data_IF_179250029764
#
_entry.id   IF_179250029764
#
_cell.length_a   1.000
_cell.length_b   1.000
_cell.length_c   1.000
_cell.angle_alpha   90.00
_cell.angle_beta   90.00
_cell.angle_gamma   90.00
#
_symmetry.space_group_name_H-M   'P 1'
#
loop_
_entity.id
_entity.type
_entity.pdbx_description
1 polymer ?
#
# COMPACT_ATOMS: atom_id res chain seq x y z
N UNK A 1 -5.04 0.96 15.24
CA UNK A 1 -3.83 0.96 15.27
C UNK A 1 -2.71 0.15 15.26
N UNK A 2 -2.00 -0.16 14.40
CA UNK A 2 -0.80 -1.74 14.80
C UNK A 2 0.18 -1.03 15.13
N UNK A 3 0.83 -0.23 14.43
CA UNK A 3 1.90 0.57 15.36
C UNK A 3 1.90 2.32 14.39
N UNK A 4 2.72 2.87 14.79
CA UNK A 4 2.63 4.15 14.81
C UNK A 4 4.60 4.85 14.86
N UNK A 5 4.70 5.67 13.87
CA UNK A 5 5.95 6.60 14.35
C UNK A 5 5.87 7.98 14.27
N UNK A 6 6.80 9.32 13.56
CA UNK A 6 6.72 10.59 13.21
C UNK A 6 6.35 11.05 11.79
N UNK A 7 7.00 9.74 10.94
CA UNK A 7 6.77 9.96 9.47
C UNK A 7 4.93 9.30 8.97
N UNK A 8 5.12 7.75 9.14
CA UNK A 8 3.86 7.41 9.13
C UNK A 8 3.22 6.15 10.16
N UNK A 9 1.80 6.08 10.01
CA UNK A 9 1.17 5.46 10.61
C UNK A 9 0.76 3.82 10.31
N UNK A 10 0.51 2.60 10.91
CA UNK A 10 0.26 1.42 10.44
C UNK A 10 -1.52 1.01 10.84
N UNK A 11 -2.08 1.02 10.13
CA UNK A 11 -3.95 0.47 10.30
C UNK A 11 -4.10 -1.29 9.56
N UNK A 12 -4.71 -1.57 10.95
CA UNK A 12 -5.34 -2.77 10.07
C UNK A 12 -6.49 -2.22 9.49
N UNK A 13 -7.09 -2.70 8.09
CA UNK A 13 -8.01 -2.18 7.62
C UNK A 13 -9.39 -3.23 8.03
N UNK A 14 -10.76 -3.00 8.53
CA UNK A 14 -11.70 -4.23 8.59
C UNK A 14 -12.79 -3.78 7.59
N UNK A 15 -13.08 -4.67 7.19
CA UNK A 15 -14.96 -5.24 6.63
C UNK A 15 -15.61 -5.26 6.94
N UNK A 16 -16.82 -5.00 6.56
CA UNK A 16 -17.90 -5.92 7.40
C UNK A 16 -17.86 -6.96 7.96
N UNK A 17 -18.82 -7.07 8.98
CA UNK A 17 -18.52 -8.18 9.50
C UNK A 17 -17.32 -8.10 10.71
N UNK A 18 -16.08 -7.20 10.72
CA UNK A 18 -15.43 -6.72 11.41
C UNK A 18 -14.53 -8.15 11.14
N UNK A 19 -13.86 -8.93 9.97
CA UNK A 19 -12.90 -9.30 9.43
C UNK A 19 -11.81 -8.59 8.98
N UNK A 20 -10.66 -8.88 8.87
CA UNK A 20 -8.95 -7.93 8.45
C UNK A 20 -9.80 -8.06 7.12
N UNK A 21 -8.89 -6.75 6.44
CA UNK A 21 -9.24 -6.55 5.13
C UNK A 21 -8.16 -5.92 4.53
N UNK A 22 -6.36 -6.30 4.70
CA UNK A 22 -5.29 -6.18 4.35
C UNK A 22 -5.26 -4.45 5.44
N UNK A 23 -4.08 -4.00 5.25
CA UNK A 23 -3.11 -2.81 6.00
C UNK A 23 -3.43 -1.17 5.34
N UNK A 24 -3.22 -0.26 5.77
CA UNK A 24 -2.91 0.80 5.36
C UNK A 24 -2.03 1.53 6.14
N UNK A 25 -0.68 1.84 5.65
CA UNK A 25 -0.07 2.82 5.92
C UNK A 25 -0.40 4.38 5.31
N UNK A 26 -0.53 5.35 6.09
CA UNK A 26 -0.91 6.80 6.06
C UNK A 26 -0.18 7.67 6.80
N UNK A 27 0.63 8.47 5.92
CA UNK A 27 1.96 9.71 6.10
C UNK A 27 0.85 10.63 7.71
N UNK A 28 1.89 10.00 9.16
CA UNK A 28 1.17 10.58 9.99
C UNK A 28 0.59 12.03 10.23
N UNK A 29 1.54 13.35 9.37
CA UNK A 29 1.36 14.45 8.73
C UNK A 29 -0.25 14.67 8.08
N UNK A 30 -0.60 13.69 7.80
CA UNK A 30 -2.25 13.73 7.18
C UNK A 30 -3.07 13.25 8.34
N UNK A 31 -2.60 13.06 9.11
CA UNK A 31 -3.86 13.02 10.37
C UNK A 31 -4.70 14.02 10.75
N UNK A 32 -5.46 14.13 10.63
CA UNK A 32 -5.76 15.78 11.27
C UNK A 32 -6.58 15.31 13.17
N UNK A 33 -7.19 14.05 13.12
CA UNK A 33 -8.04 13.80 14.45
C UNK A 33 -7.66 11.95 14.38
N UNK A 34 -7.81 11.60 15.70
CA UNK A 34 -8.33 10.16 15.63
C UNK A 34 -9.34 10.17 17.01
N UNK A 35 -10.46 9.39 16.93
CA UNK A 35 -11.29 9.48 17.89
C UNK A 35 -11.86 7.82 18.05
N UNK A 36 -11.20 7.41 19.55
CA UNK A 36 -11.37 5.85 20.11
C UNK A 36 -12.90 5.63 20.30
N UNK A 37 -12.98 4.34 19.14
CA UNK A 37 -14.51 4.00 19.37
C UNK A 37 -14.35 2.34 19.61
N UNK A 38 -14.73 2.50 21.00
CA UNK A 38 -14.56 0.82 21.47
C UNK A 38 -16.14 -0.39 21.20
N UNK A 39 -17.08 1.04 21.16
CA UNK A 39 -18.39 -0.60 21.00
C UNK A 39 -18.29 -0.69 20.24
N UNK A 40 -17.39 -1.61 19.07
CA UNK A 40 -17.19 -2.70 18.52
C UNK A 40 -16.11 -3.64 18.51
N UNK A 41 -14.99 -3.11 20.06
CA UNK A 41 -14.09 -4.14 20.27
C UNK A 41 -14.70 -5.28 21.18
N UNK A 42 -16.00 -5.35 22.21
CA UNK A 42 -16.23 -6.21 22.42
C UNK A 42 -16.75 -7.71 21.07
N UNK A 43 -17.29 -7.14 20.19
CA UNK A 43 -17.78 -7.88 18.80
C UNK A 43 -16.31 -8.59 18.27
N UNK A 44 -15.37 -7.84 18.21
CA UNK A 44 -13.98 -8.09 17.65
C UNK A 44 -13.66 -9.25 18.53
N UNK A 45 -13.63 -9.51 20.05
CA UNK A 45 -12.86 -10.27 20.91
C UNK A 45 -13.38 -11.30 20.65
N UNK A 46 -14.96 -10.86 20.40
CA UNK A 46 -15.90 -12.60 20.28
C UNK A 46 -15.51 -13.41 19.15
N UNK A 47 -14.99 -12.34 17.81
CA UNK A 47 -14.89 -13.34 16.61
C UNK A 47 -13.69 -13.76 16.66
N UNK A 48 -12.60 -13.43 17.81
CA UNK A 48 -11.19 -13.21 17.67
C UNK A 48 -9.94 -13.03 16.86
N UNK A 49 -10.79 -11.87 16.50
CA UNK A 49 -10.05 -11.00 15.39
C UNK A 49 -9.29 -9.64 15.80
N UNK A 50 -9.03 -9.31 17.26
CA UNK A 50 -8.81 -9.03 18.48
C UNK A 50 -7.62 -9.66 19.09
N UNK A 51 -6.28 -9.01 19.27
CA UNK A 51 -5.85 -7.79 18.31
C UNK A 51 -5.89 -8.67 16.53
N UNK A 52 -5.80 -7.21 15.81
CA UNK A 52 -5.87 -7.77 14.30
C UNK A 52 -4.34 -8.15 13.84
N UNK A 53 -4.59 -9.21 13.18
CA UNK A 53 -2.73 -9.91 12.92
C UNK A 53 -2.24 -8.76 12.49
N UNK A 54 -0.62 -8.77 12.66
CA UNK A 54 0.15 -8.20 11.87
C UNK A 54 0.86 -8.48 10.28
N UNK A 55 1.14 -7.69 9.45
CA UNK A 55 2.05 -7.76 8.34
C UNK A 55 2.65 -9.14 8.83
N UNK A 56 3.06 -9.88 7.70
CA UNK A 56 4.27 -10.92 8.13
C UNK A 56 5.54 -10.35 7.96
N UNK A 57 5.87 -9.61 7.06
CA UNK A 57 7.43 -8.86 7.10
C UNK A 57 6.83 -7.97 7.21
N UNK A 58 7.79 -6.83 8.44
CA UNK A 58 7.93 -5.54 9.45
C UNK A 58 7.93 -4.60 8.32
N UNK A 59 7.34 -3.71 8.55
CA UNK A 59 7.22 -2.35 7.65
C UNK A 59 8.20 -1.09 8.27
N UNK A 60 9.19 -0.20 7.82
CA UNK A 60 9.64 0.93 8.24
C UNK A 60 9.34 1.70 8.10
N UNK A 61 8.30 2.62 9.64
CA UNK A 61 7.52 3.61 8.94
C UNK A 61 7.98 5.04 9.36
N UNK A 62 9.51 4.75 9.30
CA UNK A 62 10.35 6.02 10.02
C UNK A 62 10.52 6.92 8.61
N UNK A 63 9.94 6.40 7.28
CA UNK A 63 10.60 6.55 5.74
C UNK A 63 10.11 6.30 4.87
N UNK A 64 8.97 6.92 4.02
CA UNK A 64 8.35 6.92 2.97
C UNK A 64 8.44 5.46 1.98
N UNK A 65 9.97 5.72 1.70
CA UNK A 65 10.81 4.89 0.90
C UNK A 65 10.94 3.25 1.86
N UNK A 66 10.84 3.07 3.32
CA UNK A 66 10.81 2.07 4.09
C UNK A 66 9.32 1.40 4.15
N UNK A 67 8.35 1.89 4.13
CA UNK A 67 7.18 1.91 4.01
C UNK A 67 6.58 0.98 1.97
N UNK A 68 7.38 1.44 1.06
CA UNK A 68 6.93 1.39 0.11
C UNK A 68 7.84 -0.08 0.13
N UNK A 69 8.99 -0.44 0.49
CA UNK A 69 9.31 -1.75 0.04
C UNK A 69 8.87 -2.73 1.58
N UNK A 70 8.80 -2.18 2.89
CA UNK A 70 8.56 -3.13 3.28
C UNK A 70 6.53 -3.71 3.12
N UNK A 71 6.08 -2.75 2.55
CA UNK A 71 4.54 -3.10 1.70
C UNK A 71 5.01 -4.32 0.62
N UNK A 72 5.84 -4.13 -0.07
CA UNK A 72 5.76 -4.68 -1.15
C UNK A 72 7.11 -6.07 -0.91
N UNK A 73 7.59 -6.38 0.37
CA UNK A 73 7.60 -7.31 0.95
C UNK A 73 6.48 -8.46 1.41
N UNK A 74 5.34 -8.00 1.33
CA UNK A 74 4.55 -8.12 1.78
C UNK A 74 3.52 -8.65 0.46
N UNK A 75 3.08 -8.07 -0.18
CA UNK A 75 2.88 -8.29 -1.60
C UNK A 75 2.83 -7.24 -2.52
N UNK A 76 2.68 -7.84 -4.44
CA UNK A 76 3.59 -7.50 -5.07
C UNK A 76 2.72 -6.21 -5.68
N UNK A 77 1.45 -5.87 -5.17
CA UNK A 77 0.50 -5.10 -5.69
C UNK A 77 0.36 -4.46 -4.37
N UNK A 78 -0.06 -3.23 -4.74
CA UNK A 78 0.24 -1.75 -3.66
C UNK A 78 -0.85 -0.90 -4.34
N UNK A 79 -1.98 -0.48 -3.48
CA UNK A 79 -2.73 0.62 -3.82
C UNK A 79 -2.07 2.33 -3.25
N UNK A 80 -1.75 3.08 -4.10
CA UNK A 80 -1.41 4.56 -3.54
C UNK A 80 -2.08 5.50 -3.77
N UNK A 81 -2.01 6.39 -2.93
CA UNK A 81 -2.62 7.87 -2.91
C UNK A 81 -1.68 8.65 -2.42
N UNK A 82 -2.21 9.24 -3.88
CA UNK A 82 -1.59 11.07 -3.83
C UNK A 82 -1.99 12.47 -2.79
N UNK A 83 -1.38 12.86 -2.03
CA UNK A 83 -2.07 14.53 -1.51
C UNK A 83 -2.53 15.07 -2.19
N UNK A 84 -1.67 15.55 -3.68
CA UNK A 84 -1.60 16.55 -4.44
C UNK A 84 -2.41 16.97 -5.62
N UNK A 85 -3.40 15.62 -5.88
CA UNK A 85 -3.62 15.19 -7.74
C UNK A 85 -4.85 16.03 -7.33
N UNK A 86 -5.34 17.08 -8.13
CA UNK A 86 -6.85 17.27 -7.95
C UNK A 86 -8.05 16.22 -8.33
N UNK A 87 -7.63 15.07 -8.51
CA UNK A 87 -8.80 13.86 -8.55
C UNK A 87 -8.56 13.14 -7.60
N UNK A 88 -7.84 13.13 -6.51
CA UNK A 88 -7.38 12.26 -5.49
C UNK A 88 -6.57 10.93 -5.77
N UNK A 89 -5.86 11.13 -7.31
CA UNK A 89 -4.85 10.41 -7.45
C UNK A 89 -4.35 8.88 -6.57
N UNK A 90 -5.51 8.14 -7.16
CA UNK A 90 -5.36 6.98 -6.70
C UNK A 90 -5.24 5.73 -7.75
N UNK A 91 -4.02 4.64 -7.83
CA UNK A 91 -3.70 3.75 -8.64
C UNK A 91 -3.22 2.43 -8.11
N UNK A 92 -3.26 1.60 -8.97
CA UNK A 92 -3.17 0.25 -7.92
C UNK A 92 -2.00 -0.07 -8.86
N UNK A 93 -0.93 -0.79 -8.31
CA UNK A 93 0.19 -0.70 -9.25
C UNK A 93 1.12 -1.87 -8.50
N UNK A 94 1.98 -2.56 -9.61
CA UNK A 94 3.35 -3.59 -9.20
C UNK A 94 4.08 -2.78 -8.71
N UNK A 95 5.00 -2.80 -8.38
CA UNK A 95 6.21 -2.22 -7.72
C UNK A 95 7.52 -3.00 -8.47
N UNK A 96 8.01 -2.05 -9.30
CA UNK A 96 9.14 -2.62 -9.95
C UNK A 96 10.78 -2.64 -9.62
N UNK A 97 10.79 -1.00 -8.78
CA UNK A 97 12.16 -1.05 -8.27
C UNK A 97 11.62 0.48 -7.54
N UNK A 98 12.34 0.71 -6.10
CA UNK A 98 12.42 1.43 -5.54
C UNK A 98 14.08 2.40 -5.68
N UNK A 99 14.05 3.45 -6.21
CA UNK A 99 14.85 4.00 -6.56
C UNK A 99 15.04 5.08 -6.40
N UNK A 100 15.67 6.16 -5.09
CA UNK A 100 15.56 7.49 -4.55
C UNK A 100 15.53 8.48 -5.53
N UNK A 101 15.27 9.14 -5.53
CA UNK A 101 13.53 9.74 -4.69
C UNK A 101 12.60 9.14 -5.44
N UNK A 102 12.37 8.45 -6.69
CA UNK A 102 11.55 7.90 -7.23
C UNK A 102 11.22 6.31 -7.11
N UNK A 103 9.77 5.79 -7.54
CA UNK A 103 9.61 4.47 -7.27
C UNK A 103 9.07 4.38 -8.98
N UNK A 104 9.52 3.38 -9.28
CA UNK A 104 9.12 2.77 -10.43
C UNK A 104 8.09 1.34 -10.44
N UNK A 105 6.66 1.18 -11.57
CA UNK A 105 5.59 0.90 -10.87
C UNK A 105 4.92 0.58 -12.45
N UNK A 106 4.27 -0.36 -12.64
CA UNK A 106 3.39 -0.65 -13.82
C UNK A 106 1.81 -0.73 -13.02
N UNK A 107 1.25 0.14 -13.52
CA UNK A 107 -0.45 0.02 -13.03
C UNK A 107 -1.50 -1.30 -13.81
N UNK A 108 -2.49 -1.16 -12.85
CA UNK A 108 -3.65 -2.01 -13.22
C UNK A 108 -4.36 -1.03 -13.56
N UNK A 109 -4.82 -1.20 -15.11
CA UNK A 109 -6.33 -0.21 -15.05
C UNK A 109 -7.30 -0.83 -14.22
N UNK A 110 -8.43 0.13 -14.42
CA UNK A 110 -9.83 -0.37 -13.98
C UNK A 110 -10.67 -1.49 -14.26
N UNK A 111 -10.24 -1.54 -16.00
CA UNK A 111 -10.56 -2.44 -16.51
C UNK A 111 -9.79 -4.01 -15.68
N UNK A 112 -8.92 -3.99 -14.94
CA UNK A 112 -7.82 -5.22 -14.40
C UNK A 112 -7.26 -5.71 -15.68
N UNK A 113 -6.48 -4.86 -16.25
CA UNK A 113 -5.37 -5.47 -17.14
C UNK A 113 -4.30 -4.49 -17.36
N UNK A 114 -3.24 -5.01 -17.10
CA UNK A 114 -1.26 -4.55 -16.99
C UNK A 114 -1.98 -2.82 -18.19
N UNK A 115 -1.18 -2.04 -17.52
CA UNK A 115 -1.33 -1.26 -18.32
C UNK A 115 0.35 -1.09 -19.18
N UNK A 116 0.63 -0.25 -20.70
CA UNK A 116 1.71 -0.22 -21.18
C UNK A 116 2.67 0.73 -20.58
N UNK A 117 3.75 0.09 -20.33
CA UNK A 117 5.24 0.40 -19.71
C UNK A 117 5.12 0.70 -18.55
N UNK A 118 6.09 1.55 -18.13
CA UNK A 118 6.55 1.55 -16.68
C UNK A 118 6.43 2.81 -16.53
N UNK A 119 5.38 3.21 -15.06
CA UNK A 119 5.47 4.81 -14.91
C UNK A 119 6.83 4.82 -13.61
N UNK A 120 6.89 6.31 -13.12
CA UNK A 120 7.58 6.51 -12.11
C UNK A 120 6.66 7.82 -11.37
N UNK A 121 6.85 7.90 -10.22
CA UNK A 121 6.69 8.71 -9.21
C UNK A 121 7.76 9.17 -8.25
N UNK A 122 7.70 10.42 -7.56
CA UNK A 122 8.29 10.59 -6.18
C UNK A 122 7.42 10.02 -5.34
N UNK A 123 8.77 9.25 -4.43
CA UNK A 123 8.22 8.33 -2.96
C UNK A 123 7.39 9.40 -2.32
N UNK A 124 7.39 10.74 -2.33
CA UNK A 124 7.63 11.77 -1.25
C UNK A 124 6.14 12.71 -1.61
N UNK A 125 5.69 11.97 -2.74
CA UNK A 125 4.03 12.40 -3.03
C UNK A 125 3.02 11.27 -2.03
N UNK A 126 3.04 9.89 -2.25
CA UNK A 126 2.54 9.48 -1.62
C UNK A 126 1.94 9.80 0.27
N UNK A 127 0.88 9.57 0.18
CA UNK A 127 0.04 10.34 1.33
C UNK A 127 -0.20 8.61 2.12
N UNK A 128 -0.58 8.03 1.07
CA UNK A 128 -0.99 6.17 1.63
C UNK A 128 -0.85 5.19 0.75
N UNK A 129 -0.87 3.87 1.42
CA UNK A 129 -0.48 2.85 0.50
C UNK A 129 -1.22 2.05 1.62
N UNK A 130 -2.13 1.30 0.90
CA UNK A 130 -2.97 -0.13 0.74
C UNK A 130 -2.03 -1.31 0.00
N UNK A 131 -2.62 -2.14 0.95
CA UNK A 131 -1.77 -3.56 0.61
C UNK A 131 -2.85 -4.44 1.47
N UNK A 132 -2.63 -5.97 0.35
CA UNK A 132 -3.57 -6.85 0.78
C UNK A 132 -4.73 -6.89 1.03
N UNK A 133 -5.38 -6.11 0.55
CA UNK A 133 -7.25 -5.46 0.50
C UNK A 133 -7.71 -6.54 -0.40
N UNK A 134 -9.34 -6.88 -0.42
CA UNK A 134 -9.71 -7.61 -0.75
C UNK A 134 -9.83 -7.39 -2.08
N UNK A 135 -10.06 -5.60 -2.49
CA UNK A 135 -10.17 -5.00 -3.68
C UNK A 135 -8.76 -5.18 -4.76
N UNK A 136 -7.48 -5.08 -3.88
CA UNK A 136 -6.73 -5.26 -4.71
C UNK A 136 -6.37 -6.53 -5.25
N UNK A 137 -6.63 -7.62 -4.39
CA UNK A 137 -6.41 -8.90 -4.37
C UNK A 137 -6.96 -9.42 -5.77
N UNK A 138 -8.77 -8.84 -5.86
CA UNK A 138 -9.25 -9.42 -6.97
C UNK A 138 -8.31 -8.52 -8.00
N UNK A 139 -7.81 -7.24 -8.60
CA UNK A 139 -7.84 -7.00 -9.39
C UNK A 139 -6.45 -7.11 -9.87
N UNK A 140 -5.30 -8.16 -9.12
CA UNK A 140 -4.09 -8.48 -8.83
C UNK A 140 -4.18 -9.89 -9.72
N UNK A 141 -5.47 -10.99 -9.32
CA UNK A 141 -6.04 -11.58 -10.00
C UNK A 141 -6.92 -11.94 -11.43
N UNK A 142 -7.24 -11.07 -11.88
CA UNK A 142 -8.01 -10.33 -12.61
C UNK A 142 -7.23 -9.91 -14.07
N UNK A 143 -6.34 -9.35 -13.73
CA UNK A 143 -4.91 -8.89 -14.51
C UNK A 143 -4.15 -9.82 -15.11
N UNK A 144 -4.07 -11.04 -13.91
CA UNK A 144 -2.61 -12.09 -14.13
C UNK A 144 -1.58 -11.71 -14.35
N UNK A 145 -0.32 -12.09 -15.05
CA UNK A 145 1.27 -12.02 -14.63
C UNK A 145 0.99 -10.95 -15.07
N UNK A 146 2.16 -9.89 -14.20
CA UNK A 146 2.85 -8.78 -14.94
C UNK A 146 3.42 -9.28 -16.42
N UNK A 147 3.81 -8.08 -17.12
CA UNK A 147 4.70 -8.51 -18.06
C UNK A 147 6.00 -8.82 -17.76
N UNK A 148 7.13 -9.57 -18.78
CA UNK A 148 8.05 -10.29 -18.34
C UNK A 148 8.87 -9.21 -17.96
N UNK A 149 9.00 -8.27 -18.57
CA UNK A 149 10.21 -6.75 -18.44
C UNK A 149 9.76 -6.53 -17.11
N UNK A 150 8.59 -6.64 -16.32
CA UNK A 150 7.91 -5.93 -15.23
C UNK A 150 8.59 -6.40 -13.94
N UNK A 151 9.43 -7.68 -13.97
CA UNK A 151 10.03 -8.03 -12.74
C UNK A 151 10.77 -6.87 -12.05
N UNK A 152 11.00 -7.49 -10.67
CA UNK A 152 11.34 -6.45 -9.60
C UNK A 152 13.08 -6.14 -9.93
N UNK A 153 13.26 -5.46 -10.85
CA UNK A 153 14.63 -5.35 -11.07
C UNK A 153 15.48 -4.48 -10.17
N UNK A 154 15.87 -4.45 -9.58
CA UNK A 154 16.96 -3.69 -8.72
C UNK A 154 17.74 -2.63 -10.34
N UNK A 155 17.23 -2.01 -10.51
CA UNK A 155 17.65 -0.88 -12.02
C UNK A 155 18.77 -0.48 -11.15
N UNK A 156 20.22 -0.40 -11.74
CA UNK A 156 21.13 -0.12 -11.32
C UNK A 156 20.90 1.66 -11.87
N UNK A 157 21.52 2.36 -10.52
CA UNK A 157 21.79 3.89 -10.28
C UNK A 157 21.94 4.52 -11.55
N UNK A 158 21.49 4.73 -12.65
CA UNK A 158 21.92 5.20 -13.85
C UNK A 158 21.25 4.78 -15.10
N UNK A 159 20.29 4.33 -14.94
CA UNK A 159 19.41 4.19 -15.83
C UNK A 159 18.45 5.29 -16.24
N UNK A 160 18.28 6.10 -16.83
CA UNK A 160 17.67 7.18 -17.43
C UNK A 160 16.91 6.69 -18.87
N UNK A 161 15.54 6.97 -18.62
CA UNK A 161 14.93 6.97 -19.68
C UNK A 161 15.25 8.59 -20.80
#
# INVERSE_FOLDING_TARGET
MLDVSAEWTLLARLRDGAYLNGYSAIRTADISAVRPDDRFLPFLKAQRNWPPARPTHPIDLGSAQGVVRGALDNAPVLGFYRSTAPDGGFWIAHGIAVVEPHWWYLTISPEGTWDEGDERARIDEVSRIDFLTDYISVLQESAGSPPEDAVMVTRPAGAAR
#
